data_IF_494807509421
#
_entry.id   IF_494807509421
#
_cell.length_a   1.000
_cell.length_b   1.000
_cell.length_c   1.000
_cell.angle_alpha   90.00
_cell.angle_beta   90.00
_cell.angle_gamma   90.00
#
_symmetry.space_group_name_H-M   'P 1'
#
loop_
_entity.id
_entity.type
_entity.pdbx_description
1 polymer ?
2 non-polymer ?
3 non-polymer ?
4 water ?
#
# COMPACT_ATOMS: atom_id res chain seq x y z
N UNK A 1 -8.51 13.09 11.66
CA UNK A 1 -9.66 12.88 10.76
C UNK A 1 -9.88 11.41 10.40
N UNK A 2 -11.00 11.14 9.73
CA UNK A 2 -11.32 9.80 9.29
C UNK A 2 -11.28 9.85 7.78
N UNK A 3 -10.48 8.97 7.18
CA UNK A 3 -10.33 8.94 5.72
C UNK A 3 -11.01 7.71 5.12
N UNK A 4 -11.94 7.92 4.20
CA UNK A 4 -12.61 6.79 3.56
C UNK A 4 -11.78 6.30 2.37
N UNK A 5 -11.99 5.06 1.95
CA UNK A 5 -11.21 4.50 0.84
C UNK A 5 -11.92 4.38 -0.50
N UNK A 6 -12.99 5.14 -0.70
CA UNK A 6 -13.70 5.10 -1.98
C UNK A 6 -12.74 5.59 -3.04
N UNK A 7 -11.88 6.53 -2.65
CA UNK A 7 -10.87 7.09 -3.54
C UNK A 7 -9.52 6.88 -2.87
N UNK A 8 -8.44 7.06 -3.63
CA UNK A 8 -7.11 6.92 -3.10
C UNK A 8 -6.98 7.87 -1.92
N UNK A 9 -6.46 7.38 -0.78
CA UNK A 9 -6.32 8.25 0.39
C UNK A 9 -5.19 9.28 0.20
N UNK A 10 -5.49 10.33 -0.56
CA UNK A 10 -4.52 11.38 -0.82
C UNK A 10 -4.65 12.55 0.14
N UNK A 11 -3.53 12.94 0.75
CA UNK A 11 -3.49 14.05 1.69
C UNK A 11 -2.36 15.00 1.35
N UNK A 12 -2.43 16.23 1.85
CA UNK A 12 -1.39 17.22 1.58
C UNK A 12 -0.26 17.12 2.60
N UNK A 13 0.98 17.14 2.10
CA UNK A 13 2.15 17.08 2.95
C UNK A 13 3.09 18.25 2.68
N UNK A 14 3.95 18.54 3.66
CA UNK A 14 4.91 19.61 3.52
C UNK A 14 6.29 19.07 3.83
N UNK A 15 7.18 19.14 2.85
CA UNK A 15 8.54 18.67 3.00
C UNK A 15 9.47 19.56 2.18
N UNK A 16 10.59 19.95 2.78
CA UNK A 16 11.53 20.80 2.10
C UNK A 16 10.85 22.10 1.69
N UNK A 17 9.92 22.56 2.53
CA UNK A 17 9.21 23.80 2.25
C UNK A 17 8.18 23.71 1.14
N UNK A 18 8.11 22.56 0.47
CA UNK A 18 7.15 22.38 -0.62
C UNK A 18 5.91 21.59 -0.22
N UNK A 19 4.77 21.97 -0.77
CA UNK A 19 3.52 21.27 -0.50
C UNK A 19 3.33 20.23 -1.60
N UNK A 20 2.89 19.04 -1.21
CA UNK A 20 2.67 17.97 -2.18
C UNK A 20 1.50 17.10 -1.77
N UNK A 21 1.04 16.27 -2.69
CA UNK A 21 -0.04 15.34 -2.43
C UNK A 21 0.64 14.00 -2.25
N UNK A 22 0.27 13.27 -1.20
CA UNK A 22 0.85 11.97 -0.92
C UNK A 22 -0.22 10.98 -0.45
N UNK A 23 0.01 9.73 -0.82
CA UNK A 23 -0.90 8.63 -0.52
C UNK A 23 -0.60 8.01 0.85
N UNK A 24 -1.62 7.89 1.69
CA UNK A 24 -1.45 7.26 3.00
C UNK A 24 -1.50 5.78 2.68
N UNK A 25 -0.35 5.13 2.75
CA UNK A 25 -0.22 3.73 2.37
C UNK A 25 0.14 2.79 3.51
N UNK A 26 -0.82 2.02 4.00
CA UNK A 26 -0.55 1.08 5.09
C UNK A 26 0.27 -0.12 4.65
N UNK A 27 0.38 -0.34 3.33
CA UNK A 27 1.13 -1.47 2.82
C UNK A 27 2.59 -1.16 2.52
N UNK A 28 2.97 0.09 2.68
CA UNK A 28 4.35 0.49 2.44
C UNK A 28 5.11 0.58 3.76
N UNK A 29 6.24 -0.11 3.85
CA UNK A 29 7.05 -0.09 5.06
C UNK A 29 7.75 1.26 5.19
N UNK A 30 8.23 1.76 4.06
CA UNK A 30 8.96 3.03 4.01
C UNK A 30 8.16 4.13 3.31
N UNK A 31 8.75 5.31 3.28
CA UNK A 31 8.14 6.47 2.65
C UNK A 31 8.94 6.75 1.37
N UNK A 32 8.26 6.83 0.23
CA UNK A 32 8.92 7.05 -1.04
C UNK A 32 8.36 8.26 -1.75
N UNK A 33 9.21 9.23 -2.04
CA UNK A 33 8.75 10.44 -2.70
C UNK A 33 9.29 10.56 -4.11
N UNK A 34 8.54 11.25 -4.95
CA UNK A 34 8.95 11.47 -6.33
C UNK A 34 10.27 12.24 -6.33
N UNK A 35 11.06 12.07 -7.38
CA UNK A 35 12.34 12.74 -7.51
C UNK A 35 12.31 14.21 -7.11
N UNK A 36 13.21 14.60 -6.20
CA UNK A 36 13.33 15.98 -5.74
C UNK A 36 14.72 16.11 -5.16
N UNK A 37 15.37 17.25 -5.40
CA UNK A 37 16.73 17.42 -4.92
C UNK A 37 16.90 18.05 -3.55
N UNK A 38 16.73 17.24 -2.51
CA UNK A 38 16.88 17.70 -1.13
C UNK A 38 18.34 17.82 -0.76
N UNK A 39 18.69 18.83 0.03
CA UNK A 39 20.08 19.01 0.44
C UNK A 39 20.44 17.95 1.48
N UNK A 40 21.72 17.70 1.65
CA UNK A 40 22.14 16.71 2.64
C UNK A 40 22.72 15.44 2.05
N UNK A 41 23.34 14.65 2.91
CA UNK A 41 23.94 13.40 2.49
C UNK A 41 22.86 12.33 2.41
N UNK A 42 23.12 11.30 1.63
CA UNK A 42 22.19 10.20 1.48
C UNK A 42 22.93 8.93 1.13
N UNK A 43 22.29 7.79 1.33
CA UNK A 43 22.90 6.52 1.00
C UNK A 43 22.05 5.84 -0.06
N UNK A 44 22.67 5.15 -1.01
CA UNK A 44 21.94 4.46 -2.08
C UNK A 44 21.17 3.29 -1.50
N UNK A 45 20.04 2.95 -2.11
CA UNK A 45 19.23 1.84 -1.63
C UNK A 45 18.30 1.27 -2.70
N UNK A 46 17.88 0.03 -2.47
CA UNK A 46 16.99 -0.69 -3.36
C UNK A 46 15.72 -1.04 -2.61
N UNK A 47 14.57 -0.76 -3.21
CA UNK A 47 13.29 -1.09 -2.59
C UNK A 47 12.45 -1.82 -3.62
N UNK A 48 11.72 -2.83 -3.14
CA UNK A 48 10.89 -3.60 -4.03
C UNK A 48 9.42 -3.31 -3.87
N UNK A 49 8.75 -3.17 -5.01
CA UNK A 49 7.32 -2.92 -5.01
C UNK A 49 6.76 -3.95 -5.97
N UNK A 50 5.48 -3.84 -6.31
CA UNK A 50 4.86 -4.80 -7.21
C UNK A 50 5.62 -5.15 -8.50
N UNK A 51 6.02 -4.14 -9.28
CA UNK A 51 6.71 -4.42 -10.53
C UNK A 51 8.22 -4.60 -10.52
N UNK A 52 8.79 -4.86 -9.34
CA UNK A 52 10.23 -5.02 -9.21
C UNK A 52 10.89 -4.02 -8.27
N UNK A 53 12.21 -3.88 -8.40
CA UNK A 53 12.98 -2.97 -7.57
C UNK A 53 13.38 -1.70 -8.30
N UNK A 54 13.49 -0.61 -7.54
CA UNK A 54 13.92 0.65 -8.10
C UNK A 54 15.00 1.20 -7.19
N UNK A 55 15.97 1.90 -7.76
CA UNK A 55 17.05 2.47 -6.98
C UNK A 55 16.57 3.81 -6.42
N UNK A 56 16.78 4.03 -5.13
CA UNK A 56 16.35 5.26 -4.50
C UNK A 56 17.44 5.84 -3.61
N UNK A 57 17.29 7.10 -3.25
CA UNK A 57 18.24 7.76 -2.38
C UNK A 57 17.60 7.95 -1.02
N UNK A 58 18.27 7.43 0.00
CA UNK A 58 17.76 7.52 1.36
C UNK A 58 18.27 8.72 2.15
N UNK A 59 17.34 9.54 2.63
CA UNK A 59 17.67 10.70 3.44
C UNK A 59 17.13 10.44 4.84
N UNK A 60 17.91 10.73 5.87
CA UNK A 60 17.46 10.50 7.24
C UNK A 60 17.07 11.78 7.96
N UNK A 61 16.25 11.62 8.99
CA UNK A 61 15.79 12.73 9.83
C UNK A 61 15.23 13.92 9.09
N UNK A 62 14.29 13.66 8.19
CA UNK A 62 13.68 14.73 7.42
C UNK A 62 12.36 15.13 8.08
N UNK A 63 12.17 16.43 8.34
CA UNK A 63 10.94 16.96 8.95
C UNK A 63 9.85 16.95 7.90
N UNK A 64 8.71 16.36 8.21
CA UNK A 64 7.62 16.33 7.24
C UNK A 64 6.30 16.52 7.96
N UNK A 65 5.46 17.40 7.41
CA UNK A 65 4.16 17.66 8.00
C UNK A 65 3.09 16.96 7.16
N UNK A 66 2.37 16.05 7.80
CA UNK A 66 1.34 15.29 7.13
C UNK A 66 -0.04 15.77 7.56
N UNK A 67 -0.77 16.34 6.60
CA UNK A 67 -2.12 16.81 6.84
C UNK A 67 -2.20 17.57 8.16
N UNK A 68 -1.20 18.41 8.41
CA UNK A 68 -1.17 19.20 9.63
C UNK A 68 -0.39 18.61 10.78
N UNK A 69 -0.19 17.29 10.79
CA UNK A 69 0.55 16.66 11.87
C UNK A 69 2.03 16.52 11.53
N UNK A 70 2.88 16.84 12.50
CA UNK A 70 4.32 16.77 12.30
C UNK A 70 4.89 15.39 12.57
N UNK A 71 5.92 15.05 11.80
CA UNK A 71 6.60 13.78 11.92
C UNK A 71 8.00 14.04 11.40
N UNK A 72 8.89 13.10 11.66
CA UNK A 72 10.26 13.24 11.20
C UNK A 72 10.85 11.84 11.10
N UNK A 73 11.47 11.54 9.96
CA UNK A 73 12.04 10.23 9.81
C UNK A 73 12.72 10.02 8.48
N UNK A 74 13.00 8.75 8.17
CA UNK A 74 13.65 8.39 6.93
C UNK A 74 12.72 8.54 5.73
N UNK A 75 13.24 9.14 4.66
CA UNK A 75 12.47 9.34 3.44
C UNK A 75 13.31 8.90 2.24
N UNK A 76 12.72 8.08 1.38
CA UNK A 76 13.41 7.60 0.19
C UNK A 76 12.96 8.42 -1.01
N UNK A 77 13.92 8.86 -1.82
CA UNK A 77 13.64 9.67 -3.01
C UNK A 77 14.01 8.87 -4.27
N UNK A 78 13.13 8.88 -5.26
CA UNK A 78 13.40 8.14 -6.47
C UNK A 78 12.32 8.27 -7.53
N UNK A 79 12.42 7.49 -8.62
CA UNK A 79 11.43 7.54 -9.71
C UNK A 79 10.15 6.77 -9.39
N UNK A 80 9.35 7.29 -8.48
CA UNK A 80 8.09 6.64 -8.13
C UNK A 80 6.96 7.39 -8.83
N UNK A 81 5.92 6.68 -9.28
CA UNK A 81 4.82 7.37 -9.94
C UNK A 81 3.97 8.24 -9.01
N UNK A 82 4.15 8.07 -7.71
CA UNK A 82 3.39 8.85 -6.73
C UNK A 82 4.10 8.90 -5.39
N UNK A 83 3.82 9.95 -4.61
CA UNK A 83 4.43 10.07 -3.29
C UNK A 83 3.70 9.14 -2.35
N UNK A 84 4.47 8.36 -1.60
CA UNK A 84 3.88 7.39 -0.68
C UNK A 84 4.38 7.54 0.74
N UNK A 85 3.43 7.66 1.66
CA UNK A 85 3.72 7.76 3.08
C UNK A 85 3.53 6.36 3.66
N UNK A 86 4.64 5.76 4.10
CA UNK A 86 4.59 4.41 4.66
C UNK A 86 4.39 4.39 6.16
N UNK A 87 4.40 3.19 6.73
CA UNK A 87 4.20 3.02 8.17
C UNK A 87 5.22 3.73 9.07
N UNK A 88 6.45 3.90 8.62
CA UNK A 88 7.46 4.56 9.45
C UNK A 88 7.00 5.96 9.87
N UNK A 89 6.19 6.59 9.04
CA UNK A 89 5.69 7.93 9.35
C UNK A 89 4.26 7.91 9.87
N UNK A 90 3.47 6.94 9.40
CA UNK A 90 2.08 6.79 9.80
C UNK A 90 1.95 6.54 11.29
N UNK A 91 2.91 5.84 11.87
CA UNK A 91 2.85 5.55 13.29
C UNK A 91 3.12 6.80 14.11
N UNK A 92 3.82 7.76 13.52
CA UNK A 92 4.15 9.00 14.22
C UNK A 92 2.95 9.93 14.40
N UNK A 93 2.00 9.90 13.48
CA UNK A 93 0.82 10.76 13.62
C UNK A 93 -0.34 9.98 14.23
N UNK A 94 -0.02 8.80 14.77
CA UNK A 94 -1.03 7.97 15.40
C UNK A 94 -2.09 7.42 14.47
N UNK A 95 -1.73 7.15 13.23
CA UNK A 95 -2.69 6.63 12.26
C UNK A 95 -3.06 5.17 12.51
N UNK A 96 -4.35 4.86 12.43
CA UNK A 96 -4.82 3.49 12.63
C UNK A 96 -5.79 3.06 11.53
N UNK A 97 -5.92 1.75 11.36
CA UNK A 97 -6.82 1.18 10.37
C UNK A 97 -8.02 0.68 11.19
N UNK A 98 -9.23 1.09 10.81
CA UNK A 98 -10.41 0.69 11.57
C UNK A 98 -11.58 0.11 10.80
N UNK A 99 -12.13 -0.99 11.31
CA UNK A 99 -13.31 -1.63 10.72
C UNK A 99 -13.98 -2.60 11.71
N UNK B 1 -12.20 -4.11 14.45
CA UNK B 1 -10.87 -4.03 15.09
C UNK B 1 -10.19 -2.70 14.77
N UNK B 2 -9.30 -2.28 15.66
CA UNK B 2 -8.53 -1.06 15.44
C UNK B 2 -7.11 -1.60 15.27
N UNK B 3 -6.44 -1.20 14.22
CA UNK B 3 -5.11 -1.73 13.97
C UNK B 3 -4.02 -0.67 13.90
N UNK B 4 -2.98 -0.89 14.70
CA UNK B 4 -1.83 0.02 14.76
C UNK B 4 -0.89 -0.37 13.63
N UNK B 5 0.05 0.51 13.32
CA UNK B 5 0.94 0.26 12.21
C UNK B 5 2.43 0.08 12.50
N UNK B 6 2.77 -0.22 13.76
CA UNK B 6 4.17 -0.43 14.12
C UNK B 6 4.63 -1.73 13.49
N UNK B 7 3.67 -2.56 13.12
CA UNK B 7 3.98 -3.82 12.47
C UNK B 7 3.12 -3.86 11.22
N UNK B 8 3.51 -4.68 10.24
CA UNK B 8 2.75 -4.82 9.02
C UNK B 8 1.33 -5.21 9.40
N UNK B 9 0.32 -4.56 8.80
CA UNK B 9 -1.07 -4.87 9.13
C UNK B 9 -1.57 -6.14 8.44
N UNK B 10 -1.18 -7.29 8.97
CA UNK B 10 -1.58 -8.57 8.39
C UNK B 10 -2.79 -9.19 9.06
N UNK B 11 -3.65 -9.82 8.27
CA UNK B 11 -4.82 -10.49 8.81
C UNK B 11 -4.99 -11.82 8.09
N UNK B 12 -5.78 -12.70 8.69
CA UNK B 12 -6.05 -14.00 8.10
C UNK B 12 -7.28 -13.85 7.20
N UNK B 13 -7.23 -14.51 6.06
CA UNK B 13 -8.34 -14.49 5.11
C UNK B 13 -8.65 -15.92 4.69
N UNK B 14 -9.90 -16.18 4.36
CA UNK B 14 -10.29 -17.50 3.92
C UNK B 14 -10.85 -17.34 2.53
N UNK B 15 -10.30 -18.07 1.58
CA UNK B 15 -10.76 -17.99 0.21
C UNK B 15 -10.67 -19.35 -0.45
N UNK B 16 -11.67 -19.68 -1.26
CA UNK B 16 -11.70 -20.98 -1.90
C UNK B 16 -11.67 -22.07 -0.85
N UNK B 17 -12.08 -21.71 0.37
CA UNK B 17 -12.09 -22.66 1.46
C UNK B 17 -10.72 -22.90 2.05
N UNK B 18 -9.80 -21.97 1.81
CA UNK B 18 -8.43 -22.06 2.30
C UNK B 18 -8.03 -20.79 3.06
N UNK B 19 -7.19 -20.95 4.08
CA UNK B 19 -6.76 -19.80 4.86
C UNK B 19 -5.46 -19.24 4.31
N UNK B 20 -5.31 -17.92 4.39
CA UNK B 20 -4.08 -17.28 3.92
C UNK B 20 -3.82 -15.98 4.66
N UNK B 21 -2.57 -15.53 4.60
CA UNK B 21 -2.15 -14.31 5.26
C UNK B 21 -2.22 -13.19 4.23
N UNK B 22 -2.80 -12.06 4.59
CA UNK B 22 -2.89 -10.94 3.66
C UNK B 22 -2.57 -9.63 4.37
N UNK B 23 -2.14 -8.65 3.58
CA UNK B 23 -1.76 -7.33 4.08
C UNK B 23 -2.84 -6.32 3.73
N UNK B 24 -3.32 -5.57 4.72
CA UNK B 24 -4.34 -4.54 4.49
C UNK B 24 -3.56 -3.37 3.90
N UNK B 25 -3.80 -3.10 2.63
CA UNK B 25 -3.05 -2.10 1.89
C UNK B 25 -3.88 -0.96 1.30
N UNK B 26 -3.92 0.17 1.99
CA UNK B 26 -4.68 1.33 1.53
C UNK B 26 -4.13 2.00 0.28
N UNK B 27 -2.88 1.68 -0.08
CA UNK B 27 -2.27 2.27 -1.26
C UNK B 27 -2.50 1.45 -2.52
N UNK B 28 -3.13 0.29 -2.37
CA UNK B 28 -3.41 -0.57 -3.51
C UNK B 28 -4.85 -0.39 -3.98
N UNK B 29 -5.02 -0.08 -5.27
CA UNK B 29 -6.37 0.10 -5.82
C UNK B 29 -7.11 -1.22 -5.84
N UNK B 30 -6.40 -2.29 -6.19
CA UNK B 30 -7.00 -3.61 -6.29
C UNK B 30 -6.35 -4.64 -5.38
N UNK B 31 -7.00 -5.80 -5.29
CA UNK B 31 -6.54 -6.92 -4.48
C UNK B 31 -5.79 -7.92 -5.36
N UNK B 32 -4.60 -8.33 -4.92
CA UNK B 32 -3.78 -9.28 -5.67
C UNK B 32 -3.23 -10.36 -4.75
N UNK B 33 -3.45 -11.62 -5.11
CA UNK B 33 -2.96 -12.75 -4.32
C UNK B 33 -1.84 -13.48 -5.04
N UNK B 34 -1.02 -14.21 -4.28
CA UNK B 34 0.07 -14.97 -4.89
C UNK B 34 -0.53 -16.01 -5.80
N UNK B 35 0.29 -16.60 -6.67
CA UNK B 35 -0.18 -17.61 -7.60
C UNK B 35 -0.93 -18.72 -6.86
N UNK B 36 -2.13 -19.03 -7.35
CA UNK B 36 -2.96 -20.05 -6.75
C UNK B 36 -4.12 -20.37 -7.67
N UNK B 37 -4.83 -21.44 -7.37
CA UNK B 37 -5.96 -21.83 -8.20
C UNK B 37 -7.28 -21.33 -7.66
N UNK B 38 -8.07 -20.75 -8.55
CA UNK B 38 -9.39 -20.26 -8.19
C UNK B 38 -10.38 -20.82 -9.19
N UNK B 39 -11.57 -21.19 -8.73
CA UNK B 39 -12.55 -21.73 -9.66
C UNK B 39 -13.12 -20.57 -10.49
N UNK B 40 -13.53 -20.86 -11.71
CA UNK B 40 -14.10 -19.83 -12.55
C UNK B 40 -13.24 -19.37 -13.70
N UNK B 41 -13.83 -18.56 -14.58
CA UNK B 41 -13.11 -18.03 -15.74
C UNK B 41 -12.30 -16.80 -15.34
N UNK B 42 -11.10 -16.69 -15.88
CA UNK B 42 -10.25 -15.55 -15.58
C UNK B 42 -9.80 -14.86 -16.87
N UNK B 43 -9.53 -13.56 -16.77
CA UNK B 43 -9.08 -12.78 -17.92
C UNK B 43 -7.72 -12.18 -17.61
N UNK B 44 -6.84 -12.16 -18.62
CA UNK B 44 -5.50 -11.60 -18.42
C UNK B 44 -5.61 -10.10 -18.19
N UNK B 45 -4.88 -9.60 -17.21
CA UNK B 45 -4.88 -8.17 -16.90
C UNK B 45 -3.49 -7.73 -16.49
N UNK B 46 -3.22 -6.43 -16.62
CA UNK B 46 -1.95 -5.89 -16.21
C UNK B 46 -2.17 -4.77 -15.23
N UNK B 47 -1.36 -4.75 -14.18
CA UNK B 47 -1.42 -3.72 -13.15
C UNK B 47 -0.01 -3.24 -12.90
N UNK B 48 0.12 -1.99 -12.47
CA UNK B 48 1.42 -1.45 -12.20
C UNK B 48 1.58 -0.90 -10.80
N UNK B 49 2.83 -0.81 -10.38
CA UNK B 49 3.15 -0.29 -9.08
C UNK B 49 4.53 0.31 -9.15
N UNK B 50 5.27 0.20 -8.05
CA UNK B 50 6.63 0.70 -8.04
C UNK B 50 7.46 -0.48 -8.54
N UNK B 51 8.33 -0.21 -9.50
CA UNK B 51 9.15 -1.26 -10.07
C UNK B 51 8.68 -1.54 -11.48
N UNK B 52 7.39 -1.34 -11.74
CA UNK B 52 6.88 -1.58 -13.08
C UNK B 52 5.55 -2.28 -13.13
N UNK B 53 5.25 -2.88 -14.27
CA UNK B 53 4.00 -3.60 -14.48
C UNK B 53 4.14 -5.11 -14.44
N UNK B 54 3.06 -5.79 -14.07
CA UNK B 54 3.07 -7.24 -14.04
C UNK B 54 1.78 -7.77 -14.67
N UNK B 55 1.83 -9.00 -15.16
CA UNK B 55 0.67 -9.63 -15.79
C UNK B 55 -0.03 -10.48 -14.74
N UNK B 56 -1.34 -10.32 -14.62
CA UNK B 56 -2.08 -11.10 -13.65
C UNK B 56 -3.37 -11.68 -14.21
N UNK B 57 -3.97 -12.59 -13.45
CA UNK B 57 -5.22 -13.22 -13.84
C UNK B 57 -6.31 -12.57 -13.01
N UNK B 58 -7.36 -12.10 -13.66
CA UNK B 58 -8.44 -11.46 -12.94
C UNK B 58 -9.65 -12.37 -12.75
N UNK B 59 -9.99 -12.64 -11.49
CA UNK B 59 -11.16 -13.46 -11.18
C UNK B 59 -12.23 -12.52 -10.66
N UNK B 60 -13.41 -12.56 -11.26
CA UNK B 60 -14.48 -11.68 -10.83
C UNK B 60 -15.41 -12.29 -9.80
N UNK B 61 -16.05 -11.42 -9.02
CA UNK B 61 -17.02 -11.82 -8.01
C UNK B 61 -16.63 -13.03 -7.15
N UNK B 62 -15.48 -12.95 -6.51
CA UNK B 62 -15.00 -14.03 -5.65
C UNK B 62 -15.33 -13.70 -4.19
N UNK B 63 -15.89 -14.68 -3.48
CA UNK B 63 -16.26 -14.50 -2.08
C UNK B 63 -14.99 -14.66 -1.25
N UNK B 64 -14.80 -13.78 -0.28
CA UNK B 64 -13.61 -13.84 0.54
C UNK B 64 -13.84 -13.24 1.91
N UNK B 65 -13.49 -14.02 2.92
CA UNK B 65 -13.67 -13.58 4.28
C UNK B 65 -12.36 -12.94 4.74
N UNK B 66 -12.46 -11.69 5.14
CA UNK B 66 -11.28 -10.97 5.58
C UNK B 66 -11.39 -10.68 7.06
N UNK B 67 -10.60 -11.40 7.85
CA UNK B 67 -10.62 -11.22 9.29
C UNK B 67 -12.05 -11.22 9.84
N UNK B 68 -12.83 -12.22 9.43
CA UNK B 68 -14.19 -12.32 9.91
C UNK B 68 -15.25 -11.54 9.13
N UNK B 69 -14.83 -10.54 8.35
CA UNK B 69 -15.80 -9.76 7.58
C UNK B 69 -15.94 -10.27 6.15
N UNK B 70 -17.16 -10.26 5.65
CA UNK B 70 -17.41 -10.78 4.30
C UNK B 70 -17.43 -9.75 3.17
N UNK B 71 -16.77 -10.12 2.07
CA UNK B 71 -16.70 -9.29 0.89
C UNK B 71 -16.82 -10.19 -0.34
N UNK B 72 -17.25 -9.61 -1.45
CA UNK B 72 -17.38 -10.33 -2.72
C UNK B 72 -16.98 -9.37 -3.83
N UNK B 73 -15.82 -9.60 -4.42
CA UNK B 73 -15.37 -8.71 -5.47
C UNK B 73 -14.28 -9.30 -6.33
N UNK B 74 -13.66 -8.43 -7.13
CA UNK B 74 -12.58 -8.83 -8.03
C UNK B 74 -11.32 -9.18 -7.26
N UNK B 75 -10.67 -10.25 -7.70
CA UNK B 75 -9.45 -10.72 -7.08
C UNK B 75 -8.44 -11.00 -8.18
N UNK B 76 -7.25 -10.42 -8.05
CA UNK B 76 -6.21 -10.65 -9.04
C UNK B 76 -5.22 -11.66 -8.44
N UNK B 77 -4.68 -12.52 -9.30
CA UNK B 77 -3.72 -13.53 -8.86
C UNK B 77 -2.52 -13.47 -9.79
N UNK B 78 -1.34 -13.33 -9.23
CA UNK B 78 -0.14 -13.25 -10.03
C UNK B 78 1.14 -13.23 -9.21
N UNK B 79 2.29 -13.00 -9.87
CA UNK B 79 3.58 -12.96 -9.19
C UNK B 79 3.81 -11.76 -8.28
N UNK B 80 3.21 -11.79 -7.11
CA UNK B 80 3.36 -10.74 -6.10
C UNK B 80 4.08 -11.36 -4.90
N UNK B 81 4.94 -10.58 -4.23
CA UNK B 81 5.70 -11.04 -3.06
C UNK B 81 4.85 -11.42 -1.87
N UNK B 82 3.65 -10.85 -1.82
CA UNK B 82 2.74 -11.08 -0.71
C UNK B 82 1.29 -10.80 -1.10
N UNK B 83 0.35 -11.41 -0.40
CA UNK B 83 -1.06 -11.20 -0.67
C UNK B 83 -1.45 -9.79 -0.22
N UNK B 84 -2.16 -9.07 -1.08
CA UNK B 84 -2.58 -7.71 -0.79
C UNK B 84 -4.08 -7.49 -0.96
N UNK B 85 -4.73 -6.99 0.09
CA UNK B 85 -6.16 -6.70 0.05
C UNK B 85 -6.20 -5.20 -0.24
N UNK B 86 -6.72 -4.83 -1.40
CA UNK B 86 -6.79 -3.43 -1.78
C UNK B 86 -8.08 -2.72 -1.42
N UNK B 87 -8.22 -1.49 -1.90
CA UNK B 87 -9.39 -0.66 -1.61
C UNK B 87 -10.70 -1.22 -2.12
N UNK B 88 -10.66 -2.00 -3.19
CA UNK B 88 -11.89 -2.56 -3.72
C UNK B 88 -12.59 -3.44 -2.68
N UNK B 89 -11.81 -4.17 -1.88
CA UNK B 89 -12.42 -5.01 -0.85
C UNK B 89 -12.49 -4.31 0.52
N UNK B 90 -11.49 -3.47 0.81
CA UNK B 90 -11.43 -2.75 2.06
C UNK B 90 -12.69 -1.92 2.29
N UNK B 91 -13.20 -1.30 1.23
CA UNK B 91 -14.41 -0.48 1.36
C UNK B 91 -15.59 -1.37 1.68
N UNK B 92 -15.61 -2.57 1.11
CA UNK B 92 -16.71 -3.51 1.35
C UNK B 92 -16.86 -3.87 2.82
N UNK B 93 -15.75 -3.82 3.57
CA UNK B 93 -15.80 -4.14 4.99
C UNK B 93 -15.81 -2.88 5.86
N UNK B 94 -16.13 -1.74 5.25
CA UNK B 94 -16.21 -0.49 5.99
C UNK B 94 -14.91 -0.10 6.67
N UNK B 95 -13.80 -0.29 5.96
CA UNK B 95 -12.49 0.02 6.50
C UNK B 95 -12.15 1.50 6.28
N UNK B 96 -11.63 2.16 7.31
CA UNK B 96 -11.23 3.56 7.20
C UNK B 96 -9.90 3.84 7.86
N UNK B 97 -9.31 4.98 7.49
CA UNK B 97 -8.05 5.42 8.07
C UNK B 97 -8.39 6.47 9.10
N UNK B 98 -7.77 6.39 10.27
CA UNK B 98 -8.05 7.34 11.33
C UNK B 98 -6.81 7.81 12.10
N UNK B 99 -6.77 9.10 12.38
CA UNK B 99 -5.70 9.68 13.18
C UNK B 99 -6.14 11.07 13.64
X LIG C 1 2.57 16.46 -5.95
X LIG C 1 3.49 17.32 -6.63
X LIG C 1 2.59 16.51 -4.62
X LIG C 1 1.42 15.80 -6.69
X LIG D 1 12.09 5.90 10.57
X LIG D 1 12.15 7.03 11.45
X LIG D 1 12.37 6.14 9.29
X LIG D 1 12.06 4.49 11.12
X LIG E 1 -11.27 14.50 14.20
X LIG E 1 -10.46 15.46 13.51
X LIG E 1 -11.51 14.76 15.48
X LIG E 1 -12.16 13.54 13.42
X LIG F 1 -8.78 8.20 -7.44
X LIG F 1 -8.63 7.20 -8.46
X LIG F 1 -9.63 7.89 -6.45
X LIG F 1 -7.74 9.29 -7.25
X LIG G 1 10.78 23.14 5.75
X LIG G 1 10.44 22.15 6.72
X LIG G 1 9.86 23.41 4.83
X LIG G 1 12.23 23.59 5.58
X LIG H 1 13.47 18.88 -7.86
X LIG H 1 13.64 17.92 -8.92
X LIG H 1 14.55 19.12 -7.12
X LIG H 1 12.09 19.21 -7.33
X LIG I 1 -2.82 -23.68 -5.00
X LIG I 1 -3.77 -22.64 -4.75
X LIG I 1 -2.31 -24.27 -3.91
X LIG I 1 -2.74 -24.35 -6.35
X LIG J 1 -14.62 -4.49 -7.78
X LIG J 1 -14.57 -5.52 -6.78
X LIG J 1 -13.65 -4.49 -8.69
X LIG J 1 -15.45 -3.23 -7.55
X LIG K 1 -14.39 -7.39 14.94
X LIG K 1 -13.29 -8.29 15.07
X LIG K 1 -15.43 -7.83 14.22
X LIG K 1 -14.58 -6.25 15.94
X LIG L 1 4.42 -4.94 -1.39
X LIG L 1 5.17 -3.67 -1.81
X LIG L 1 4.60 -2.36 -1.25
X LIG L 1 5.47 -1.29 -1.79
X LIG L 1 5.33 -0.95 -2.99
X LIG L 1 6.35 -0.71 -0.94
X LIG L 1 7.32 0.38 -1.13
X LIG L 1 8.11 0.62 0.18
X LIG L 1 6.70 1.62 -1.39
X LIG L 1 8.34 0.14 -2.20
X LIG L 1 3.11 -2.40 -1.72
X LIG L 1 2.29 -3.62 -1.40
X LIG L 1 3.06 -4.85 -1.89
X LIG L 1 2.33 -1.23 -1.25
X LIG L 1 1.54 -0.61 -2.36
X LIG L 1 0.54 -0.08 -1.50
X LIG L 1 2.07 0.60 -3.12
X LIG L 1 1.25 1.22 -4.25
X LIG L 1 2.05 2.49 -4.86
X LIG L 1 1.26 3.14 -6.02
X LIG L 1 -0.08 3.78 -5.79
X LIG L 1 -0.78 4.37 -6.91
X LIG L 1 -0.17 4.33 -8.26
X LIG L 1 1.15 3.69 -8.47
X LIG L 1 1.85 3.11 -7.35
X LIG L 1 0.99 0.20 -5.43
X LIG L 1 1.82 -0.71 -5.84
X LIG L 1 -0.20 0.42 -5.97
X LIG L 1 -0.77 -0.30 -7.09
X LIG L 1 -1.92 0.45 -7.73
X LIG L 1 -2.77 1.04 -6.75
X LIG L 1 -2.58 -0.58 -8.61
X LIG L 1 -2.62 -1.88 -7.86
X LIG L 1 -3.36 -3.07 -7.85
X LIG L 1 -3.00 -4.09 -6.89
X LIG L 1 -1.87 -3.91 -5.95
X LIG L 1 -1.11 -2.72 -5.96
X LIG L 1 -1.39 -1.67 -6.84
X LIG L 1 5.05 -6.16 -1.93
X LIG L 1 6.47 -6.45 -1.46
X LIG L 1 6.74 -6.96 -0.11
X LIG L 1 9.14 -7.00 -0.57
X LIG L 1 8.97 -6.51 -1.91
X LIG L 1 7.60 -6.24 -2.37
X LIG L 1 10.53 -7.19 -0.37
X LIG L 1 11.39 -6.85 -1.52
X LIG L 1 10.25 -6.44 -2.43
X LIG L 1 8.07 -7.26 0.41
#
# INVERSE_FOLDING_TARGET
>A
PQITLWKRPLVTIRIGGQLKEALLDTGADDTVLEEMNLPGRWKPKMIGGIGGFIKVRQYDQIPIEICGHKAIGTVLVGPTPTNVIGRNLLTQIGCTLNF
>B
PQITLWKRPLVTIRIGGQLKEALLDTGADDTVLEEMNLPGRWKPKMIGGIGGFIKVRQYDQIPIEICGHKAIGTVLVGPTPTNVIGRNLLTQIGCTLNF
>C hetero
1 ACT C O OXT CH3
>D hetero
1 ACT C O OXT CH3
>E hetero
1 ACT C O OXT CH3
>F hetero
1 ACT C O OXT CH3
>G hetero
1 ACT C O OXT CH3
>H hetero
1 ACT C O OXT CH3
>I hetero
1 ACT C O OXT CH3
>J hetero
1 ACT C O OXT CH3
>K hetero
1 ACT C O OXT CH3
>L hetero
1 XN3 N1 C1 C2 C3 O1 N2 C4 C5 C6 C7 N3 C8 C9 C10 C11 O2 C12 C13 C14 C15 C16 C17 C18 C19 C20 C21 O3 N4 C22 C23 O4 C24 C25 C26 C27 C28 C29 C30 C31 C32 C33 C34 C35 C36 O5 C38 O6 C37
#
